data_IF_167712085028
#
_entry.id   IF_167712085028
#
_cell.length_a   1.000
_cell.length_b   1.000
_cell.length_c   1.000
_cell.angle_alpha   90.00
_cell.angle_beta   90.00
_cell.angle_gamma   90.00
#
_symmetry.space_group_name_H-M   'P 1'
#
loop_
_entity.id
_entity.type
_entity.pdbx_description
1 polymer ?
#
# COMPACT_ATOMS: atom_id res chain seq x y z
N UNK A 1 -3.51 28.76 13.50
CA UNK A 1 -1.51 27.55 14.01
C UNK A 1 -1.29 27.94 15.07
N UNK A 2 -1.58 26.88 16.42
CA UNK A 2 -1.01 27.33 17.72
C UNK A 2 0.68 27.19 17.71
N UNK A 3 1.07 27.91 18.77
CA UNK A 3 2.41 28.09 18.92
C UNK A 3 3.59 27.12 19.36
N UNK A 4 2.80 25.87 19.56
CA UNK A 4 3.42 24.54 20.07
C UNK A 4 3.70 23.61 18.97
N UNK A 5 2.93 24.21 17.99
CA UNK A 5 3.32 23.35 16.26
C UNK A 5 4.81 23.68 16.12
N UNK A 6 5.27 24.95 16.01
CA UNK A 6 6.60 25.68 15.91
C UNK A 6 7.81 25.22 15.80
N UNK A 7 7.57 24.84 16.87
CA UNK A 7 8.89 24.06 17.81
C UNK A 7 9.50 22.75 17.09
N UNK A 8 8.28 21.95 16.28
CA UNK A 8 8.70 20.63 16.29
C UNK A 8 9.56 19.81 15.12
N UNK A 9 9.61 19.44 15.16
CA UNK A 9 10.57 18.33 14.08
C UNK A 9 9.71 17.52 13.30
N UNK A 10 9.79 17.93 12.05
CA UNK A 10 8.77 17.28 11.18
C UNK A 10 8.62 16.06 10.89
N UNK A 11 8.00 14.83 10.93
CA UNK A 11 8.57 13.50 10.80
C UNK A 11 8.74 12.91 9.29
N UNK A 12 9.98 12.56 8.87
CA UNK A 12 9.74 11.77 7.62
C UNK A 12 9.21 10.56 6.99
N UNK A 13 8.28 10.38 6.37
CA UNK A 13 7.38 9.35 6.26
C UNK A 13 8.33 8.87 5.10
N UNK A 14 9.03 7.29 4.85
CA UNK A 14 9.55 6.98 3.73
C UNK A 14 8.58 5.87 3.02
N UNK A 15 8.72 5.28 2.07
CA UNK A 15 7.72 4.52 1.34
C UNK A 15 8.86 3.47 0.35
N UNK A 16 8.64 2.07 0.68
CA UNK A 16 8.89 1.48 -0.58
C UNK A 16 8.99 1.26 -2.30
N UNK A 17 9.71 2.26 -2.91
CA UNK A 17 8.90 2.37 -4.26
C UNK A 17 10.05 1.57 -5.26
N UNK A 18 9.26 0.66 -5.84
CA UNK A 18 10.25 0.05 -6.89
C UNK A 18 11.53 -1.00 -6.42
N UNK A 19 12.00 -1.24 -5.10
CA UNK A 19 12.55 -1.89 -5.09
C UNK A 19 13.76 -1.20 -3.65
N UNK A 20 13.48 -0.22 -3.55
CA UNK A 20 14.36 0.85 -2.64
C UNK A 20 13.46 1.93 -1.92
N UNK A 21 14.04 2.56 -0.29
CA UNK A 21 13.25 2.90 0.53
C UNK A 21 13.52 4.47 -0.07
N UNK A 22 12.24 5.08 -0.34
CA UNK A 22 12.34 6.69 -0.81
C UNK A 22 11.67 7.24 0.27
N UNK A 23 11.88 8.66 0.58
CA UNK A 23 11.23 9.84 1.50
C UNK A 23 9.98 9.87 0.49
N UNK A 24 8.33 10.07 1.06
CA UNK A 24 7.51 10.54 0.68
C UNK A 24 7.16 11.86 -0.11
N UNK A 25 7.86 12.53 0.97
CA UNK A 25 8.39 14.14 0.41
C UNK A 25 9.11 14.43 -1.36
N UNK A 26 9.59 13.19 -1.60
CA UNK A 26 10.29 13.25 -3.12
C UNK A 26 9.41 12.92 -4.07
N UNK A 27 8.01 12.39 -3.78
CA UNK A 27 7.36 11.87 -4.78
C UNK A 27 6.65 12.60 -5.86
N UNK A 28 6.71 12.19 -7.02
CA UNK A 28 5.93 12.77 -7.94
C UNK A 28 4.48 12.37 -8.60
N UNK A 29 4.10 13.63 -9.26
CA UNK A 29 2.50 13.01 -9.54
C UNK A 29 2.57 11.41 -10.20
N UNK A 30 3.18 11.16 -11.28
CA UNK A 30 3.39 9.54 -11.48
C UNK A 30 3.25 8.84 -10.51
N UNK A 31 4.14 8.96 -9.66
CA UNK A 31 4.60 7.87 -8.70
C UNK A 31 3.46 7.89 -7.22
N UNK A 32 2.50 9.62 -7.65
CA UNK A 32 1.35 8.99 -6.34
C UNK A 32 0.24 8.14 -6.83
N UNK A 33 0.00 8.71 -8.58
CA UNK A 33 -0.88 7.30 -8.84
C UNK A 33 -0.79 6.11 -9.42
N UNK A 34 0.74 5.97 -9.80
CA UNK A 34 1.03 4.43 -8.96
C UNK A 34 0.53 3.94 -8.05
N UNK A 35 1.18 4.99 -6.79
CA UNK A 35 1.03 4.40 -5.48
C UNK A 35 -0.57 4.35 -5.39
N UNK A 36 -1.27 5.04 -5.90
CA UNK A 36 -3.03 5.00 -5.32
C UNK A 36 -3.30 3.32 -6.20
N UNK A 37 -2.91 3.09 -7.28
CA UNK A 37 -3.31 1.87 -7.98
C UNK A 37 -2.97 0.52 -7.50
N UNK A 38 -2.17 0.35 -6.28
CA UNK A 38 -1.74 -0.77 -5.83
C UNK A 38 -2.61 -1.44 -5.14
N UNK A 39 -2.49 -2.58 -5.16
CA UNK A 39 -3.72 -3.35 -4.34
C UNK A 39 -2.99 -3.62 -3.18
N UNK A 40 -3.24 -3.21 -2.01
CA UNK A 40 -2.96 -4.01 -0.69
C UNK A 40 -3.39 -5.23 -0.11
N UNK A 41 -2.11 -6.04 0.20
CA UNK A 41 -2.76 -7.07 0.92
C UNK A 41 -4.33 -6.78 1.95
N UNK A 42 -5.48 -7.30 1.86
CA UNK A 42 -6.57 -7.62 3.20
C UNK A 42 -6.57 -9.32 3.36
N UNK A 43 -6.92 -9.48 4.13
CA UNK A 43 -7.07 -10.92 5.16
C UNK A 43 -8.32 -11.23 4.20
N UNK A 44 -9.59 -10.63 3.67
CA UNK A 44 -11.02 -10.82 3.23
C UNK A 44 -10.32 -11.05 1.51
N UNK A 45 -9.55 -10.50 0.65
CA UNK A 45 -9.27 -10.82 -0.87
C UNK A 45 -8.46 -12.22 -0.85
N UNK A 46 -7.35 -12.12 0.51
CA UNK A 46 -6.45 -13.49 0.70
C UNK A 46 -6.62 -14.73 0.53
N UNK A 47 -8.20 -15.53 1.43
CA UNK A 47 -8.83 -16.44 1.56
C UNK A 47 -9.86 -16.28 0.86
N UNK A 48 -10.62 -15.76 0.06
CA UNK A 48 -11.10 -15.90 -1.70
C UNK A 48 -10.52 -17.04 -2.63
N UNK A 49 -8.68 -16.73 -2.42
CA UNK A 49 -8.16 -17.44 -3.52
C UNK A 49 -7.69 -18.87 -2.85
N UNK A 50 -8.11 -19.32 -1.76
CA UNK A 50 -8.09 -21.04 -1.03
C UNK A 50 -9.51 -21.45 -1.21
N UNK A 51 -10.18 -20.48 -0.42
CA UNK A 51 -11.70 -21.54 -0.95
C UNK A 51 -11.67 -21.54 -2.52
N UNK A 52 -11.50 -20.75 -3.89
CA UNK A 52 -11.63 -20.92 -4.97
C UNK A 52 -11.35 -21.97 -5.38
N UNK A 53 -10.10 -22.31 -5.37
CA UNK A 53 -9.21 -23.58 -5.45
C UNK A 53 -9.69 -25.03 -5.09
N UNK A 54 -10.38 -25.31 -4.08
CA UNK A 54 -11.56 -26.35 -3.61
C UNK A 54 -12.22 -26.25 -4.53
N UNK A 55 -13.22 -25.13 -4.94
CA UNK A 55 -14.75 -24.99 -5.54
C UNK A 55 -14.52 -25.65 -7.08
N UNK A 56 -13.38 -25.17 -7.54
CA UNK A 56 -12.87 -25.13 -9.07
C UNK A 56 -12.34 -26.31 -9.05
N UNK A 57 -12.07 -27.54 -8.01
CA UNK A 57 -11.46 -28.44 -8.31
C UNK A 57 -12.37 -29.33 -8.10
N UNK A 58 -13.31 -28.93 -7.20
CA UNK A 58 -14.73 -30.34 -7.30
C UNK A 58 -16.10 -29.78 -8.95
N UNK A 59 -15.83 -28.31 -9.37
CA UNK A 59 -16.50 -28.60 -10.27
C UNK A 59 -15.76 -28.74 -11.84
N UNK A 60 -14.32 -28.84 -11.58
CA UNK A 60 -13.75 -29.56 -12.93
C UNK A 60 -13.76 -30.88 -12.74
N UNK A 61 -14.36 -32.09 -11.61
CA UNK A 61 -15.17 -32.85 -11.62
C UNK A 61 -16.11 -33.71 -11.93
#
# INVERSE_FOLDING_TARGET
MSEANAQRTPCEVFSRSMGFIRPVSNFNIGKYSEFCERKTFTEANSLTTGQRHSELMKKAA
#
